data_IF_622678022856
#
_entry.id   IF_622678022856
#
_cell.length_a   1.000
_cell.length_b   1.000
_cell.length_c   1.000
_cell.angle_alpha   90.00
_cell.angle_beta   90.00
_cell.angle_gamma   90.00
#
_symmetry.space_group_name_H-M   'P 1'
#
loop_
_entity.id
_entity.type
_entity.pdbx_description
1 polymer ?
#
# COMPACT_ATOMS: atom_id res chain seq x y z
N UNK A 1 9.17 -10.81 0.95
CA UNK A 1 7.29 -10.56 1.50
C UNK A 1 7.25 -11.80 1.67
N UNK A 2 6.43 -12.26 2.99
CA UNK A 2 5.82 -13.54 3.65
C UNK A 2 4.53 -14.19 2.86
N UNK A 3 4.61 -15.46 3.15
CA UNK A 3 3.49 -16.20 2.04
C UNK A 3 2.03 -15.51 2.24
N UNK A 4 2.41 -14.97 4.12
CA UNK A 4 0.22 -14.45 4.41
C UNK A 4 0.37 -13.31 4.87
N UNK A 5 0.41 -11.94 4.53
CA UNK A 5 -0.16 -11.06 5.37
C UNK A 5 -0.25 -11.33 6.61
N UNK A 6 0.00 -10.52 7.89
CA UNK A 6 -0.72 -10.33 8.99
C UNK A 6 -1.67 -9.10 9.37
N UNK A 7 -1.55 -8.23 7.93
CA UNK A 7 -3.29 -7.32 7.80
C UNK A 7 -4.48 -7.74 8.47
N UNK A 8 -5.40 -7.07 9.09
CA UNK A 8 -6.98 -7.43 9.09
C UNK A 8 -7.03 -7.31 8.43
N UNK A 9 -7.43 -5.71 7.27
CA UNK A 9 -7.79 -5.21 6.52
C UNK A 9 -6.82 -5.74 4.94
N UNK A 10 -7.44 -5.62 4.35
CA UNK A 10 -6.99 -5.67 2.70
C UNK A 10 -5.99 -4.19 2.47
N UNK A 11 -6.46 -2.79 2.80
CA UNK A 11 -5.76 -2.09 3.09
C UNK A 11 -4.57 -1.86 3.73
N UNK A 12 -4.13 -3.07 4.68
CA UNK A 12 -2.74 -3.32 5.42
C UNK A 12 -1.83 -4.24 4.14
N UNK A 13 -2.80 -5.23 4.00
CA UNK A 13 -1.69 -5.80 3.07
C UNK A 13 -1.13 -4.77 1.56
N UNK A 14 -1.81 -3.91 1.12
CA UNK A 14 -1.77 -2.94 0.16
C UNK A 14 -0.89 -2.29 0.50
N UNK A 15 -0.91 -1.51 1.81
CA UNK A 15 0.17 -0.71 2.36
C UNK A 15 1.39 -1.70 2.69
N UNK A 16 1.96 -2.99 2.96
CA UNK A 16 2.93 -3.46 3.09
C UNK A 16 4.02 -3.73 1.94
N UNK A 17 2.46 -3.97 0.27
CA UNK A 17 3.03 -3.89 -0.61
C UNK A 17 4.18 -2.43 -1.31
N UNK A 18 3.12 -1.67 -1.10
CA UNK A 18 3.77 0.11 -1.60
C UNK A 18 4.81 0.47 -0.05
N UNK A 19 5.14 0.08 0.62
CA UNK A 19 6.14 -0.15 1.48
C UNK A 19 7.71 -0.87 1.11
N UNK A 20 7.25 -1.95 0.56
CA UNK A 20 8.20 -2.60 -0.24
C UNK A 20 8.87 -1.76 -1.27
N UNK A 21 7.82 -1.40 -2.36
CA UNK A 21 7.66 -0.47 -3.56
C UNK A 21 8.56 0.95 -3.52
N UNK A 22 8.54 1.63 -1.88
CA UNK A 22 9.14 2.19 -1.63
C UNK A 22 10.35 2.09 -1.43
N UNK A 23 11.07 1.04 -0.95
CA UNK A 23 12.21 0.97 -0.09
C UNK A 23 13.28 -0.02 -1.29
N UNK A 24 12.68 -0.09 -2.62
CA UNK A 24 12.61 -0.63 -3.75
C UNK A 24 13.12 0.74 -4.61
N UNK A 25 12.83 1.78 -4.67
CA UNK A 25 12.94 2.94 -5.24
C UNK A 25 12.39 3.02 -6.34
N UNK A 26 11.20 2.21 -6.63
CA UNK A 26 9.99 1.98 -7.59
C UNK A 26 8.97 3.20 -6.94
N UNK A 27 8.24 3.39 -8.66
CA UNK A 27 6.90 4.30 -8.45
C UNK A 27 6.25 3.17 -8.66
N UNK A 28 4.66 3.48 -8.38
CA UNK A 28 3.49 3.00 -8.77
C UNK A 28 2.55 4.03 -9.88
N UNK A 29 2.08 3.69 -10.88
CA UNK A 29 1.38 4.72 -11.54
C UNK A 29 1.65 6.19 -11.81
N UNK A 30 3.39 6.00 -11.67
CA UNK A 30 4.12 7.58 -11.81
C UNK A 30 3.95 8.05 -10.92
N UNK A 31 3.61 7.93 -9.47
CA UNK A 31 3.18 8.59 -8.17
C UNK A 31 4.25 7.57 -7.24
N UNK A 32 4.77 8.70 -6.30
CA UNK A 32 5.88 8.00 -5.23
C UNK A 32 4.93 7.41 -4.21
N UNK A 33 5.60 6.05 -3.83
CA UNK A 33 4.68 5.09 -2.83
C UNK A 33 4.21 5.68 -2.06
N UNK A 34 4.84 6.81 -1.10
CA UNK A 34 4.25 7.15 0.13
C UNK A 34 2.92 8.52 0.03
N UNK A 35 2.77 8.81 -1.13
CA UNK A 35 1.60 9.70 -1.48
C UNK A 35 0.68 8.54 -1.71
N UNK A 36 0.43 7.80 -2.03
CA UNK A 36 -0.49 6.66 -2.21
C UNK A 36 -1.07 6.13 -1.17
N UNK A 37 -0.38 5.78 0.15
CA UNK A 37 -0.17 5.14 1.68
C UNK A 37 -0.68 6.51 2.18
N UNK A 38 -0.30 7.80 1.94
CA UNK A 38 -0.83 9.00 2.17
C UNK A 38 -2.67 8.83 2.06
N UNK A 39 -2.85 9.04 0.91
CA UNK A 39 -4.51 8.85 -0.09
C UNK A 39 -5.38 7.56 0.27
N UNK A 40 -4.49 6.25 1.02
CA UNK A 40 -5.29 5.04 0.90
C UNK A 40 -5.58 5.37 3.01
N UNK A 41 -4.22 6.01 3.42
CA UNK A 41 -4.90 6.45 5.05
C UNK A 41 -5.69 7.46 5.13
N UNK A 42 -5.55 8.67 4.21
CA UNK A 42 -7.08 9.31 3.85
C UNK A 42 -8.49 9.14 3.80
N UNK A 43 -8.53 8.18 3.39
CA UNK A 43 -9.62 7.54 2.21
C UNK A 43 -10.26 8.37 0.99
N UNK A 44 -8.81 9.02 0.49
CA UNK A 44 -8.97 9.29 -0.81
C UNK A 44 -9.02 8.08 -1.64
N UNK A 45 -8.15 7.19 -1.34
CA UNK A 45 -8.05 5.54 -2.55
C UNK A 45 -8.90 4.90 -1.72
N UNK A 46 -10.01 4.46 -2.05
CA UNK A 46 -10.88 3.16 -1.96
C UNK A 46 -10.11 2.35 -1.92
N UNK A 47 -9.91 1.20 -0.80
CA UNK A 47 -9.06 0.15 -0.71
C UNK A 47 -10.45 -1.08 -0.46
N UNK A 48 -10.74 -2.28 -1.24
CA UNK A 48 -11.53 -3.15 -0.98
C UNK A 48 -12.19 -3.94 0.35
N UNK A 49 -13.29 -3.98 0.87
CA UNK A 49 -13.60 -4.67 2.11
C UNK A 49 -12.96 -6.05 1.72
N UNK A 50 -12.63 -6.52 2.81
CA UNK A 50 -11.63 -7.88 2.84
C UNK A 50 -13.02 -9.10 3.14
#
# INVERSE_FOLDING_TARGET
MRHRSLARELSGTIKEILGTTQSVGCNVDGRHPHGIIDDINSGVVECPAS
#
